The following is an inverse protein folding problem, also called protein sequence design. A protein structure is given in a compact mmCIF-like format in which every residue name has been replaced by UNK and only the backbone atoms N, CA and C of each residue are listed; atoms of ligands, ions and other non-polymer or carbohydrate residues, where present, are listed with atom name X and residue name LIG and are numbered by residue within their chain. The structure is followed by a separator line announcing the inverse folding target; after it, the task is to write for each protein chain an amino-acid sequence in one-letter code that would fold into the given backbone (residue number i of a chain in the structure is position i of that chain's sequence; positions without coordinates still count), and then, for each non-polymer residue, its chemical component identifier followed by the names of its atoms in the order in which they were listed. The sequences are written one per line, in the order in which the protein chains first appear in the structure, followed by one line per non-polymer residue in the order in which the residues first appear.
data_IF_605306182034
#
_entry.id   IF_605306182034
#
_cell.length_a   1.000
_cell.length_b   1.000
_cell.length_c   1.000
_cell.angle_alpha   90.00
_cell.angle_beta   90.00
_cell.angle_gamma   90.00
#
_symmetry.space_group_name_H-M   'P 1'
#
loop_
_entity.id
_entity.type
_entity.pdbx_description
1 polymer ?
#
# COMPACT_ATOMS: atom_id res chain seq x y z
N UNK A 1 2.75 -10.26 30.47
CA UNK A 1 3.11 -8.84 30.30
C UNK A 1 3.04 -8.74 28.78
N UNK A 2 2.58 -7.21 28.07
CA UNK A 2 2.19 -7.48 26.86
C UNK A 2 3.58 -7.44 26.19
N UNK A 3 3.70 -8.18 24.83
CA UNK A 3 4.44 -8.54 24.20
C UNK A 3 4.76 -7.18 23.45
N UNK A 4 6.42 -6.65 23.34
CA UNK A 4 6.82 -5.89 23.03
C UNK A 4 6.65 -5.99 21.29
N UNK A 5 6.32 -4.83 21.14
CA UNK A 5 5.71 -4.80 19.45
C UNK A 5 7.68 -4.74 18.19
N UNK A 6 7.45 -5.86 17.65
CA UNK A 6 8.68 -6.15 17.00
C UNK A 6 8.98 -5.73 15.93
N UNK A 7 7.67 -5.11 15.23
CA UNK A 7 7.46 -4.45 13.99
C UNK A 7 7.62 -2.72 13.96
N UNK A 8 7.99 -2.07 13.51
CA UNK A 8 8.44 -0.51 13.88
C UNK A 8 8.25 0.36 12.33
N UNK A 9 8.09 -0.06 11.17
CA UNK A 9 7.45 -0.35 10.31
C UNK A 9 6.79 -0.59 9.11
N UNK A 10 5.51 -0.07 8.53
CA UNK A 10 5.03 -0.98 7.35
C UNK A 10 4.62 0.17 6.24
N UNK A 11 4.68 -0.36 5.14
CA UNK A 11 4.69 0.11 4.13
C UNK A 11 2.70 0.18 3.64
N UNK A 12 1.96 1.02 4.21
CA UNK A 12 0.40 0.45 4.29
C UNK A 12 0.01 0.94 3.11
N UNK A 13 0.39 1.49 2.11
CA UNK A 13 -0.24 1.75 0.53
C UNK A 13 0.65 2.55 -0.36
N UNK A 14 0.31 3.12 -1.21
CA UNK A 14 -0.58 2.03 -1.54
C UNK A 14 -1.15 0.87 -2.94
N UNK A 15 -2.03 -0.23 -2.49
CA UNK A 15 -2.29 -1.21 -3.76
C UNK A 15 -1.61 -0.28 -5.36
N UNK A 16 -0.72 -0.86 -5.61
CA UNK A 16 -0.53 -0.62 -7.69
C UNK A 16 0.10 0.74 -7.52
N UNK A 17 0.00 1.51 -6.11
CA UNK A 17 1.44 2.94 -6.13
C UNK A 17 2.96 2.63 -6.04
N UNK A 18 3.44 1.33 -6.40
CA UNK A 18 4.79 1.20 -6.55
C UNK A 18 5.31 0.90 -5.16
N UNK A 19 4.88 -0.05 -4.34
CA UNK A 19 4.85 -0.44 -2.90
C UNK A 19 6.38 -1.40 -3.56
N UNK A 20 6.20 -2.10 -4.46
CA UNK A 20 7.48 -3.21 -4.51
C UNK A 20 8.24 -3.20 -4.85
N UNK A 21 8.24 -2.05 -5.89
CA UNK A 21 9.60 -1.58 -6.21
C UNK A 21 10.05 -0.10 -4.65
N UNK A 22 9.69 -0.11 -3.79
CA UNK A 22 10.24 0.59 -2.55
C UNK A 22 10.64 -0.50 -1.75
N UNK A 23 9.72 -1.71 -1.32
CA UNK A 23 10.55 -2.90 -0.79
C UNK A 23 11.38 -3.44 -1.36
N UNK A 24 11.42 -3.96 -2.73
CA UNK A 24 12.56 -4.39 -3.40
C UNK A 24 14.15 -3.45 -2.40
N UNK A 25 14.05 -2.05 -2.93
CA UNK A 25 14.78 -1.23 -2.38
C UNK A 25 15.04 -1.34 -0.93
N UNK A 26 14.49 -1.70 -0.18
CA UNK A 26 14.81 -2.27 1.20
C UNK A 26 15.33 -3.34 1.52
N UNK A 27 14.56 -4.19 0.76
CA UNK A 27 15.76 -5.26 0.61
C UNK A 27 16.69 -5.70 0.34
N UNK A 28 17.91 -4.71 0.05
CA UNK A 28 19.02 -4.28 -0.64
C UNK A 28 19.47 -3.50 1.19
N UNK A 29 19.00 -3.31 1.90
CA UNK A 29 19.36 -2.59 3.06
C UNK A 29 20.02 -4.09 4.15
N UNK A 30 21.04 -4.22 4.78
CA UNK A 30 21.41 -5.33 5.62
C UNK A 30 20.94 -4.82 6.86
N UNK A 31 20.50 -3.60 7.62
CA UNK A 31 20.28 -2.84 8.41
C UNK A 31 18.78 -2.65 8.66
N UNK A 32 17.67 -3.23 7.67
CA UNK A 32 16.42 -3.47 7.81
C UNK A 32 16.34 -5.10 7.65
N UNK A 33 15.26 -5.77 8.34
CA UNK A 33 14.66 -6.91 8.64
C UNK A 33 13.24 -6.82 7.99
N UNK A 34 13.16 -7.93 7.11
CA UNK A 34 11.82 -7.76 6.09
C UNK A 34 11.72 -9.02 6.44
N UNK A 35 9.88 -9.66 6.21
CA UNK A 35 9.62 -10.72 6.52
C UNK A 35 10.13 -12.06 5.65
N UNK A 36 10.48 -13.20 6.48
CA UNK A 36 11.56 -14.29 5.35
C UNK A 36 10.12 -15.15 4.97
N UNK A 37 9.57 -14.99 3.84
CA UNK A 37 8.76 -15.45 3.04
C UNK A 37 8.92 -17.36 2.66
N UNK A 38 10.24 -17.60 2.25
CA UNK A 38 10.76 -18.91 2.61
C UNK A 38 10.04 -19.71 3.59
N UNK A 39 10.53 -19.28 4.84
CA UNK A 39 10.21 -20.44 5.91
C UNK A 39 8.49 -20.40 6.10
N UNK A 40 7.47 -19.66 5.53
CA UNK A 40 6.02 -19.87 5.58
C UNK A 40 5.63 -20.43 4.35
N UNK A 41 5.36 -21.57 3.65
CA UNK A 41 4.85 -21.91 1.76
C UNK A 41 3.26 -21.67 1.78
N UNK A 42 2.26 -21.21 2.81
CA UNK A 42 1.17 -21.11 2.85
C UNK A 42 0.32 -19.76 2.53
N UNK A 43 1.34 -18.87 2.52
CA UNK A 43 1.31 -17.75 1.70
C UNK A 43 1.20 -17.34 0.37
N UNK A 44 0.25 -17.95 -0.44
CA UNK A 44 0.61 -17.98 -1.94
C UNK A 44 0.29 -16.88 -2.45
N UNK A 45 0.29 -15.61 -2.47
CA UNK A 45 -0.45 -14.77 -3.53
C UNK A 45 0.18 -13.59 -3.26
N UNK A 46 1.20 -13.27 -2.34
CA UNK A 46 2.56 -12.13 -2.51
C UNK A 46 3.38 -12.25 -1.82
N UNK A 47 4.36 -12.17 -2.84
CA UNK A 47 5.77 -12.61 -2.38
C UNK A 47 6.54 -11.63 -1.18
N UNK A 48 5.63 -10.30 -0.97
CA UNK A 48 5.98 -9.50 -0.02
C UNK A 48 4.53 -9.02 1.06
N UNK A 49 3.31 -9.73 1.31
CA UNK A 49 2.19 -8.91 1.45
C UNK A 49 1.94 -10.14 2.97
N UNK A 50 1.73 -9.98 4.62
CA UNK A 50 1.92 -10.32 5.26
C UNK A 50 0.24 -10.72 5.73
N UNK A 51 -0.63 -9.55 5.22
CA UNK A 51 -2.09 -9.50 5.61
C UNK A 51 -2.22 -9.69 6.81
N UNK A 52 -1.71 -9.76 7.79
CA UNK A 52 -1.94 -9.52 9.04
C UNK A 52 -3.31 -8.82 9.78
N UNK A 53 -2.99 -7.30 9.77
CA UNK A 53 -3.68 -6.53 9.85
C UNK A 53 -5.15 -6.49 9.31
N UNK A 54 -5.22 -7.16 7.76
CA UNK A 54 -6.45 -6.85 7.54
C UNK A 54 -6.86 -8.53 7.55
N UNK A 55 -6.53 -9.44 7.99
CA UNK A 55 -7.24 -10.57 8.41
C UNK A 55 -8.56 -10.46 9.36
N UNK A 56 -9.97 -10.42 8.92
CA UNK A 56 -10.98 -10.06 9.46
C UNK A 56 -11.20 -11.36 10.20
N UNK A 57 -10.40 -12.79 9.90
CA UNK A 57 -10.77 -13.69 10.60
C UNK A 57 -10.11 -14.50 11.69
N UNK A 58 -9.48 -13.20 12.59
CA UNK A 58 -8.28 -13.60 13.40
C UNK A 58 -9.27 -12.87 14.46
N UNK A 59 -8.75 -13.34 16.15
CA UNK A 59 -9.60 -12.70 17.09
C UNK A 59 -8.88 -11.60 17.33
N UNK A 60 -9.40 -10.46 17.13
CA UNK A 60 -8.66 -9.26 17.54
C UNK A 60 -9.10 -8.65 19.11
N UNK A 61 -9.58 -9.25 20.14
CA UNK A 61 -9.80 -9.52 21.09
C UNK A 61 -8.39 -9.88 22.20
N UNK A 62 -7.57 -10.83 21.50
CA UNK A 62 -6.57 -11.36 21.28
C UNK A 62 -5.66 -11.53 20.58
N UNK A 63 -5.00 -10.94 19.34
CA UNK A 63 -4.57 -11.22 18.70
C UNK A 63 -3.09 -12.39 18.70
N UNK A 64 -2.75 -12.80 18.08
CA UNK A 64 -1.72 -13.63 17.74
C UNK A 64 -0.27 -13.09 17.47
N UNK A 65 0.35 -12.12 18.18
CA UNK A 65 1.57 -11.42 17.96
C UNK A 65 2.97 -12.43 17.69
N UNK A 66 2.75 -13.36 18.38
CA UNK A 66 3.83 -14.19 18.17
C UNK A 66 3.80 -14.94 16.93
N UNK A 67 2.92 -15.39 16.11
CA UNK A 67 2.71 -16.00 14.88
C UNK A 67 3.19 -14.84 13.80
N UNK A 68 2.69 -13.25 13.97
CA UNK A 68 3.30 -12.51 13.30
C UNK A 68 4.86 -12.51 13.37
N UNK A 69 5.20 -12.72 14.81
CA UNK A 69 6.37 -12.04 15.05
C UNK A 69 7.61 -13.16 13.77
N UNK A 70 7.26 -14.44 14.03
CA UNK A 70 7.91 -15.64 13.79
C UNK A 70 8.04 -15.49 12.44
N UNK A 71 7.76 -14.13 11.47
CA UNK A 71 7.89 -13.87 9.88
C UNK A 71 9.38 -13.42 9.95
N UNK A 72 9.89 -13.03 11.20
CA UNK A 72 11.30 -11.83 11.07
C UNK A 72 12.17 -12.51 11.78
N UNK A 73 13.22 -12.77 11.11
CA UNK A 73 14.82 -13.41 11.40
C UNK A 73 15.48 -12.27 11.97
N UNK A 74 15.66 -12.82 13.43
CA UNK A 74 17.21 -11.92 13.59
C UNK A 74 16.93 -10.31 13.82
N UNK A 75 16.26 -10.25 14.41
CA UNK A 75 16.16 -8.54 14.24
C UNK A 75 16.76 -8.22 15.25
N UNK A 76 17.78 -8.13 16.07
CA UNK A 76 18.76 -7.64 16.49
C UNK A 76 18.81 -6.14 17.00
N UNK A 77 17.70 -5.76 17.17
CA UNK A 77 17.78 -4.68 17.24
C UNK A 77 17.57 -3.61 16.26
N UNK A 78 17.22 -4.30 14.72
CA UNK A 78 17.64 -3.61 13.62
C UNK A 78 16.05 -3.07 13.41
N UNK A 79 15.49 -2.03 12.36
CA UNK A 79 14.31 -1.41 12.06
C UNK A 79 13.64 -2.99 11.44
N UNK A 80 12.56 -3.63 11.73
CA UNK A 80 11.70 -4.33 11.27
C UNK A 80 10.02 -3.78 10.60
N UNK A 81 9.96 -4.27 9.39
CA UNK A 81 9.01 -3.72 8.86
C UNK A 81 8.97 -4.83 7.43
N UNK A 82 7.11 -4.69 6.88
CA UNK A 82 6.59 -5.08 6.33
C UNK A 82 6.03 -4.15 4.84
N UNK A 83 5.57 -4.73 3.99
CA UNK A 83 4.53 -4.00 3.09
C UNK A 83 3.28 -4.94 2.42
N UNK A 84 1.98 -4.26 3.14
CA UNK A 84 0.78 -4.55 2.87
C UNK A 84 0.02 -3.07 2.30
N UNK A 85 -0.32 -3.46 1.24
CA UNK A 85 -0.66 -1.60 0.84
C UNK A 85 -2.19 -1.61 0.52
N UNK A 86 -2.77 -2.48 1.36
CA UNK A 86 -4.30 -2.47 1.21
C UNK A 86 -4.58 -2.02 2.75
N UNK A 87 -3.70 -1.87 3.60
CA UNK A 87 -4.14 -1.38 4.76
C UNK A 87 -4.59 -0.16 5.31
N UNK A 88 -3.82 0.75 4.54
CA UNK A 88 -4.30 2.22 4.27
C UNK A 88 -5.88 2.06 4.17
N UNK A 89 -6.64 1.25 3.31
CA UNK A 89 -7.65 1.41 2.45
C UNK A 89 -8.99 0.54 3.61
N UNK A 90 -7.86 -0.65 4.27
CA UNK A 90 -9.00 -1.83 4.96
C UNK A 90 -9.58 -1.35 5.71
N UNK A 91 -11.21 -1.55 6.52
CA UNK A 91 -11.40 -0.76 7.42
C UNK A 91 -10.51 -1.95 9.13
N UNK A 92 -10.53 -0.81 9.91
CA UNK A 92 -9.88 -1.41 10.74
C UNK A 92 -8.25 -2.09 10.87
N UNK A 93 -7.87 -2.22 9.73
CA UNK A 93 -6.35 -2.04 9.30
C UNK A 93 -5.17 -1.38 9.79
N UNK A 94 -5.42 0.09 10.43
CA UNK A 94 -5.04 0.81 10.91
C UNK A 94 -5.25 0.94 12.50
N UNK A 95 -6.15 0.94 12.99
CA UNK A 95 -6.59 0.37 14.53
C UNK A 95 -5.61 -0.22 14.99
N UNK A 96 -5.65 -1.49 14.18
CA UNK A 96 -5.15 -2.85 14.85
C UNK A 96 -3.41 -2.41 14.74
N UNK A 97 -2.75 -1.61 13.71
CA UNK A 97 -1.50 -1.00 13.67
C UNK A 97 -1.07 -0.71 14.82
N UNK A 98 -2.25 0.53 14.81
CA UNK A 98 -2.14 1.25 16.42
C UNK A 98 -1.98 1.00 17.40
N UNK A 99 -3.56 -0.45 17.84
CA UNK A 99 -3.45 -1.28 18.80
C UNK A 99 -1.79 -1.93 18.92
N UNK A 100 -1.21 -2.26 17.89
CA UNK A 100 0.22 -3.14 18.37
C UNK A 100 1.11 -2.85 18.58
N UNK A 101 1.35 -1.29 17.54
CA UNK A 101 2.87 -0.37 18.04
C UNK A 101 2.06 1.40 18.15
N UNK A 102 1.83 1.76 18.67
CA UNK A 102 1.88 3.29 18.63
C UNK A 102 2.48 4.31 18.25
N UNK A 103 3.77 3.89 18.09
CA UNK A 103 4.79 4.44 17.66
C UNK A 103 5.53 4.04 16.25
N UNK A 104 4.25 3.05 15.78
CA UNK A 104 5.02 2.39 14.24
C UNK A 104 4.84 3.73 13.29
N UNK A 105 5.78 3.63 12.43
CA UNK A 105 6.20 4.72 11.40
C UNK A 105 5.18 3.79 9.90
N UNK A 106 5.00 4.59 9.46
CA UNK A 106 3.80 4.72 8.28
C UNK A 106 4.55 5.06 6.92
N UNK A 107 4.66 4.40 5.91
CA UNK A 107 5.42 4.74 4.41
C UNK A 107 4.00 4.39 3.76
N UNK A 108 3.13 5.54 2.78
CA UNK A 108 2.37 5.65 2.26
C UNK A 108 3.24 5.78 0.69
N UNK A 109 2.92 4.96 -0.83
CA UNK A 109 3.63 5.53 -1.34
C UNK A 109 2.43 5.60 -2.47
N UNK A 110 2.06 6.79 -3.37
CA UNK A 110 0.84 7.65 -3.87
C UNK A 110 1.66 7.22 -5.35
N UNK A 111 0.32 7.10 -6.55
CA UNK A 111 0.29 6.85 -8.11
C UNK A 111 -0.66 8.08 -8.43
N UNK A 112 -0.67 8.34 -9.63
CA UNK A 112 -1.68 9.08 -10.13
C UNK A 112 -3.29 8.22 -10.04
N UNK A 113 -4.25 8.63 -9.04
CA UNK A 113 -5.01 7.69 -8.94
C UNK A 113 -5.70 6.93 -10.39
N UNK A 114 -5.94 7.91 -11.44
CA UNK A 114 -6.48 7.55 -12.42
C UNK A 114 -5.16 6.26 -12.98
N UNK A 115 -4.50 6.45 -12.97
CA UNK A 115 -3.29 5.26 -13.30
C UNK A 115 -3.29 4.36 -12.69
N UNK A 116 -3.28 4.43 -11.20
CA UNK A 116 -3.49 3.78 -10.14
C UNK A 116 -5.05 2.87 -10.41
N UNK A 117 -5.90 3.12 -10.82
CA UNK A 117 -7.38 2.26 -10.75
C UNK A 117 -7.12 1.37 -11.85
N UNK A 118 -6.33 1.84 -13.32
CA UNK A 118 -6.42 1.19 -14.04
C UNK A 118 -5.05 0.01 -14.12
N UNK A 119 -3.97 0.25 -13.20
CA UNK A 119 -3.23 -0.86 -12.99
C UNK A 119 -3.57 -1.97 -12.42
N UNK A 120 -4.56 -1.51 -11.75
CA UNK A 120 -5.46 -2.44 -10.52
C UNK A 120 -6.02 -3.29 -11.40
N UNK A 121 -7.18 -2.69 -12.16
CA UNK A 121 -8.28 -3.42 -12.83
C UNK A 121 -7.21 -4.63 -13.83
N UNK A 122 -5.76 -4.16 -14.55
CA UNK A 122 -5.43 -4.68 -15.51
C UNK A 122 -4.62 -5.97 -14.35
N UNK A 123 -4.82 -5.62 -13.61
CA UNK A 123 -4.13 -7.07 -12.11
C UNK A 123 -4.90 -7.77 -12.03
N UNK A 124 -6.37 -7.94 -11.62
CA UNK A 124 -7.08 -8.56 -11.76
C UNK A 124 -8.10 -8.97 -12.69
N UNK A 125 -7.91 -8.39 -13.84
CA UNK A 125 -7.88 -8.81 -15.32
C UNK A 125 -7.02 -9.97 -15.63
N UNK A 126 -5.84 -9.77 -15.43
CA UNK A 126 -4.46 -10.76 -15.88
C UNK A 126 -4.81 -12.06 -14.86
N UNK A 127 -5.31 -11.79 -13.77
CA UNK A 127 -5.51 -12.64 -12.76
C UNK A 127 -6.78 -13.98 -12.94
N UNK A 128 -7.81 -12.99 -13.89
CA UNK A 128 -8.84 -14.05 -14.54
C UNK A 128 -10.14 -14.11 -13.31
N UNK A 129 -9.57 -12.77 -11.99
CA UNK A 129 -10.85 -12.72 -11.09
C UNK A 129 -11.96 -11.42 -11.78
N UNK A 130 -11.40 -10.75 -12.87
CA UNK A 130 -12.39 -9.68 -13.29
C UNK A 130 -12.03 -10.03 -14.90
N UNK A 131 -13.77 -9.63 -15.44
CA UNK A 131 -13.89 -10.21 -16.43
C UNK A 131 -14.87 -8.90 -17.09
N UNK A 132 -15.26 -8.51 -16.71
CA UNK A 132 -15.93 -6.86 -17.13
C UNK A 132 -15.20 -5.66 -17.49
N UNK A 133 -15.19 -5.04 -19.00
CA UNK A 133 -14.65 -3.89 -19.02
C UNK A 133 -14.26 -2.72 -18.10
N UNK A 134 -13.27 -2.54 -18.16
CA UNK A 134 -13.19 -1.13 -17.19
C UNK A 134 -13.81 0.16 -16.99
N UNK A 135 -14.20 0.37 -18.28
CA UNK A 135 -15.26 1.63 -18.15
C UNK A 135 -16.50 1.08 -17.33
N UNK A 136 -17.20 -0.12 -17.55
CA UNK A 136 -17.84 -0.81 -17.01
C UNK A 136 -17.66 -0.73 -14.85
N UNK A 137 -16.66 -1.13 -14.63
CA UNK A 137 -16.00 -1.30 -13.88
C UNK A 137 -16.13 -0.30 -12.43
N UNK A 138 -15.38 0.82 -13.47
CA UNK A 138 -15.30 2.36 -12.53
C UNK A 138 -16.78 2.89 -12.41
N UNK A 139 -17.83 2.43 -13.13
CA UNK A 139 -19.24 2.74 -12.98
C UNK A 139 -20.11 2.02 -12.50
N UNK A 140 -20.84 1.17 -13.15
CA UNK A 140 -21.79 -0.12 -12.69
C UNK A 140 -21.29 -0.63 -11.59
N UNK A 141 -19.78 -1.12 -11.89
CA UNK A 141 -19.36 -2.23 -11.66
C UNK A 141 -18.78 -1.93 -9.85
N UNK A 142 -19.33 -0.81 -9.40
CA UNK A 142 -19.00 -0.07 -7.71
C UNK A 142 -19.96 -0.92 -7.10
N UNK A 143 -21.45 -0.76 -7.57
CA UNK A 143 -22.11 -1.77 -7.17
C UNK A 143 -21.60 -2.85 -6.06
N UNK A 144 -20.86 -3.01 -6.57
CA UNK A 144 -20.24 -4.59 -5.96
C UNK A 144 -19.76 -4.78 -4.54
N UNK A 145 -19.01 -3.63 -4.30
CA UNK A 145 -18.71 -3.04 -3.45
C UNK A 145 -19.68 -3.24 -1.81
N UNK A 146 -21.24 -3.35 -2.07
CA UNK A 146 -22.30 -3.61 -1.31
C UNK A 146 -22.46 -4.48 -1.15
N UNK A 147 -22.31 -5.79 -2.08
CA UNK A 147 -22.69 -6.95 -1.70
C UNK A 147 -22.41 -7.92 -0.88
N UNK A 148 -21.59 -7.47 -0.33
CA UNK A 148 -21.18 -8.13 1.20
C UNK A 148 -20.03 -7.60 2.34
N UNK A 149 -20.30 -7.87 3.52
CA UNK A 149 -19.29 -6.81 4.40
C UNK A 149 -17.95 -6.92 3.94
N UNK A 150 -16.75 -6.18 4.44
CA UNK A 150 -17.20 -4.88 4.82
C UNK A 150 -18.12 -4.19 3.78
N UNK A 151 -19.41 -3.37 3.63
CA UNK A 151 -19.68 -2.53 2.94
C UNK A 151 -19.06 -1.35 2.47
N UNK A 152 -18.93 -1.19 1.26
CA UNK A 152 -18.33 -0.19 0.45
C UNK A 152 -16.47 -0.50 -0.17
N UNK A 153 -16.31 -1.58 0.82
CA UNK A 153 -15.13 -2.48 0.34
C UNK A 153 -14.67 -3.38 -0.33
N UNK A 154 -13.84 -3.74 -0.93
CA UNK A 154 -13.97 -5.16 -1.76
C UNK A 154 -12.09 -5.40 -1.60
N UNK A 155 -11.70 -6.82 -1.79
CA UNK A 155 -10.32 -6.57 -1.77
C UNK A 155 -9.93 -7.09 -3.30
N UNK A 156 -11.01 -7.31 -4.36
CA UNK A 156 -10.42 -7.09 -5.91
C UNK A 156 -11.04 -6.19 -6.63
N UNK A 157 -12.13 -5.71 -6.50
CA UNK A 157 -12.97 -5.23 -7.06
C UNK A 157 -13.23 -3.53 -6.71
N UNK A 158 -12.22 -2.74 -5.78
CA UNK A 158 -12.19 -1.57 -5.15
C UNK A 158 -11.36 -0.58 -6.00
N UNK A 159 -11.62 -0.64 -7.64
CA UNK A 159 -10.86 0.24 -8.34
C UNK A 159 -10.63 1.66 -8.21
N UNK A 160 -11.72 2.23 -7.73
CA UNK A 160 -11.62 4.04 -7.71
C UNK A 160 -11.35 4.04 -6.28
N UNK A 161 -12.13 3.51 -5.07
CA UNK A 161 -12.39 3.46 -3.75
C UNK A 161 -10.64 3.75 -3.06
N UNK A 162 -9.95 3.14 -3.38
CA UNK A 162 -8.81 3.02 -3.31
C UNK A 162 -7.52 4.26 -3.58
N UNK A 163 -8.31 5.14 -4.45
CA UNK A 163 -7.89 5.94 -4.93
C UNK A 163 -8.21 7.14 -4.41
N UNK A 164 -8.83 7.34 -2.96
CA UNK A 164 -9.15 8.32 -2.14
C UNK A 164 -8.28 8.35 -1.35
N UNK A 165 -6.98 9.27 -1.22
CA UNK A 165 -5.78 9.33 -1.12
C UNK A 165 -6.24 10.09 0.68
N UNK A 166 -7.17 11.12 0.23
CA UNK A 166 -7.06 12.22 1.18
C UNK A 166 -7.54 11.89 2.27
N UNK A 167 -8.81 10.74 1.89
CA UNK A 167 -9.27 10.09 2.97
C UNK A 167 -9.09 8.94 3.98
N UNK A 168 -7.84 8.33 3.08
CA UNK A 168 -6.87 7.39 3.87
C UNK A 168 -5.78 7.98 4.85
N UNK A 169 -5.56 9.17 4.26
CA UNK A 169 -4.43 10.25 5.19
C UNK A 169 -5.08 10.32 6.09
N UNK A 170 -6.22 11.11 5.92
CA UNK A 170 -6.86 11.64 7.35
C UNK A 170 -7.15 10.56 8.36
N UNK A 171 -7.64 9.29 7.90
CA UNK A 171 -7.73 8.14 8.79
C UNK A 171 -6.15 7.97 9.52
N UNK A 172 -5.52 7.80 8.71
CA UNK A 172 -3.62 7.83 9.62
C UNK A 172 -3.44 8.85 10.00
N UNK A 173 -3.70 9.91 10.12
CA UNK A 173 -3.11 11.12 11.09
C UNK A 173 -4.26 11.78 12.28
N UNK A 174 -5.54 10.85 11.97
CA UNK A 174 -6.14 10.28 13.04
C UNK A 174 -5.72 9.66 14.28
N UNK A 175 -5.18 8.47 13.66
CA UNK A 175 -4.19 7.78 14.61
C UNK A 175 -2.94 7.50 14.93
N UNK A 176 -2.27 8.18 14.33
CA UNK A 176 -0.90 8.47 14.01
C UNK A 176 -0.09 9.88 14.15
N UNK A 177 0.89 10.65 14.68
CA UNK A 177 1.53 11.56 14.60
C UNK A 177 2.11 11.99 13.04
N UNK A 178 1.24 13.25 12.40
CA UNK A 178 2.45 13.59 11.24
C UNK A 178 3.75 12.77 11.27
N UNK A 179 4.46 13.07 12.21
CA UNK A 179 6.17 12.68 12.19
C UNK A 179 5.80 10.89 12.00
N UNK A 180 5.52 10.38 12.22
CA UNK A 180 5.23 8.80 11.86
C UNK A 180 4.50 8.56 10.72
N UNK A 181 4.34 8.98 9.47
CA UNK A 181 3.83 9.10 8.11
C UNK A 181 4.40 9.79 7.50
N UNK A 182 5.22 8.85 6.63
CA UNK A 182 5.63 9.25 4.91
C UNK A 182 5.30 8.84 3.87
N UNK A 183 4.79 10.16 3.37
CA UNK A 183 3.86 10.22 1.89
C UNK A 183 5.23 10.51 0.63
N UNK A 184 5.44 9.53 0.22
CA UNK A 184 5.74 9.28 -1.23
C UNK A 184 5.02 9.31 -2.53
N UNK A 185 5.79 9.70 -3.89
CA UNK A 185 5.38 9.34 -4.85
C UNK A 185 5.76 8.44 -5.83
N UNK A 186 5.02 7.78 -6.13
CA UNK A 186 5.52 6.62 -7.35
C UNK A 186 6.50 7.68 -8.65
N UNK A 187 6.52 8.83 -8.65
CA UNK A 187 6.81 9.24 -9.98
C UNK A 187 8.71 9.21 -9.48
N UNK A 188 8.64 10.04 -8.05
CA UNK A 188 10.08 10.48 -8.43
C UNK A 188 10.85 9.36 -7.67
N UNK A 189 10.03 8.19 -7.14
CA UNK A 189 10.66 6.76 -7.08
C UNK A 189 11.46 6.31 -8.23
N UNK A 190 10.89 6.58 -9.72
CA UNK A 190 11.41 5.87 -10.78
C UNK A 190 12.21 7.16 -11.13
N UNK A 191 11.95 8.38 -10.95
CA UNK A 191 13.03 9.14 -11.90
C UNK A 191 14.05 9.90 -11.25
N UNK A 192 14.20 10.23 -9.95
CA UNK A 192 14.92 9.98 -8.81
C UNK A 192 15.26 9.15 -7.30
N UNK A 193 15.66 7.83 -7.22
CA UNK A 193 15.19 6.98 -6.03
C UNK A 193 15.97 7.60 -5.25
N UNK A 194 17.72 7.87 -5.59
CA UNK A 194 18.16 7.86 -4.61
C UNK A 194 18.15 9.17 -3.30
N UNK A 195 16.97 10.33 -4.12
CA UNK A 195 16.35 11.14 -3.31
C UNK A 195 15.18 10.70 -2.25
N UNK A 196 14.29 9.69 -2.99
CA UNK A 196 13.38 9.23 -2.44
C UNK A 196 13.48 8.37 -1.20
N UNK A 197 14.86 7.37 -1.84
CA UNK A 197 15.68 6.14 -0.20
C UNK A 197 16.44 6.94 0.60
N UNK A 198 17.21 8.23 0.17
CA UNK A 198 17.43 9.20 1.39
C UNK A 198 16.17 9.78 2.33
N UNK A 199 15.23 9.86 1.82
CA UNK A 199 13.72 10.80 2.79
C UNK A 199 13.71 9.51 3.45
N UNK A 200 13.42 8.42 2.91
CA UNK A 200 13.16 7.06 3.47
C UNK A 200 13.91 6.16 4.70
N UNK A 201 15.02 6.43 4.12
CA UNK A 201 16.38 6.01 5.30
C UNK A 201 16.21 7.05 6.57
N UNK A 202 16.25 8.34 6.52
CA UNK A 202 16.01 9.39 7.75
C UNK A 202 14.98 9.12 8.16
N UNK A 203 13.77 8.48 7.70
CA UNK A 203 12.53 8.77 8.02
C UNK A 203 12.83 7.57 8.83
N UNK A 204 13.69 6.57 8.67
CA UNK A 204 13.39 5.21 9.32
C UNK A 204 14.25 5.26 10.44
N UNK A 205 15.28 6.31 10.41
CA UNK A 205 16.91 6.47 11.26
C UNK A 205 17.63 5.37 10.88
N UNK A 206 17.88 5.06 9.38
CA UNK A 206 18.60 3.73 8.82
C UNK A 206 20.38 5.43 8.86
N UNK A 207 21.21 3.94 8.69
CA UNK A 207 22.73 4.94 8.26
C UNK A 207 22.98 5.20 6.95
N UNK A 208 23.63 6.18 6.88
CA UNK A 208 23.78 6.66 5.25
C UNK A 208 24.30 5.66 4.66
N UNK A 209 24.04 5.69 3.50
CA UNK A 209 24.58 4.19 2.48
C UNK A 209 24.41 5.50 0.76
N UNK A 210 25.48 5.02 0.12
CA UNK A 210 24.96 5.18 -1.48
C UNK A 210 23.87 4.59 -1.95
N UNK A 211 22.99 5.24 -2.72
CA UNK A 211 21.45 4.63 -3.56
C UNK A 211 21.62 3.61 -3.85
N UNK A 212 21.10 2.52 -4.17
CA UNK A 212 21.84 1.47 -4.94
C UNK A 212 21.40 2.29 -6.64
N UNK A 213 21.52 1.47 -7.92
CA UNK A 213 21.20 2.22 -9.22
C UNK A 213 19.76 2.17 -9.41
N UNK A 214 19.13 2.38 -9.76
CA UNK A 214 18.13 2.56 -10.52
C UNK A 214 17.62 1.85 -11.08
N UNK A 215 16.28 0.82 -10.68
CA UNK A 215 15.71 -0.20 -10.93
C UNK A 215 14.39 0.00 -11.79
N UNK A 216 14.37 -0.61 -12.94
CA UNK A 216 13.22 -0.81 -14.31
C UNK A 216 11.77 -0.85 -13.10
N UNK A 217 10.88 -0.13 -12.95
CA UNK A 217 9.85 -0.66 -12.66
C UNK A 217 9.27 -1.44 -12.94
N UNK A 218 8.18 -2.25 -12.33
CA UNK A 218 7.60 -3.55 -12.66
C UNK A 218 6.39 -2.78 -13.20
N UNK A 219 6.75 -3.69 -14.65
CA UNK A 219 5.82 -3.35 -15.85
C UNK A 219 4.96 -4.69 -15.88
N UNK A 220 3.48 -4.08 -15.72
CA UNK A 220 2.25 -5.37 -15.75
C UNK A 220 2.68 -6.27 -17.09
N UNK A 221 2.07 -7.16 -16.54
CA UNK A 221 1.96 -8.78 -17.62
C UNK A 221 1.56 -7.58 -19.38
N UNK A 222 2.35 -7.86 -20.15
CA UNK A 222 1.61 -7.51 -21.74
C UNK A 222 1.01 -9.10 -22.48
N UNK A 223 -0.77 -8.43 -22.37
CA UNK A 223 -1.50 -8.52 -22.98
C UNK A 223 -2.77 -8.40 -23.69
N UNK A 224 -3.55 -8.79 -24.52
CA UNK A 224 -4.88 -8.24 -24.75
C UNK A 224 -5.68 -7.93 -23.74
N UNK A 225 -5.80 -6.80 -23.17
CA UNK A 225 -6.99 -6.54 -22.01
C UNK A 225 -8.29 -6.73 -22.63
N UNK A 226 -8.79 -6.32 -23.71
CA UNK A 226 -9.44 -6.55 -24.09
C UNK A 226 -10.78 -4.77 -24.00
N UNK A 227 -9.47 -4.53 -23.27
CA UNK A 227 -10.51 -2.60 -22.78
C UNK A 227 -9.33 -1.73 -22.53
N UNK A 228 -9.04 -0.88 -22.81
CA UNK A 228 -8.24 0.76 -22.76
C UNK A 228 -9.17 1.70 -22.22
N UNK A 229 -7.55 2.00 -21.13
CA UNK A 229 -8.09 3.56 -20.18
C UNK A 229 -8.41 4.74 -21.28
N UNK A 230 -9.55 5.17 -21.57
CA UNK A 230 -10.15 6.47 -22.76
C UNK A 230 -9.48 7.45 -21.44
N UNK A 231 -9.59 8.08 -22.57
CA UNK A 231 -9.72 10.22 -22.34
C UNK A 231 -11.16 10.56 -21.11
N UNK A 232 -12.18 9.62 -21.72
CA UNK A 232 -13.70 9.86 -20.82
C UNK A 232 -13.78 9.10 -19.81
N UNK A 233 -12.73 8.12 -19.58
CA UNK A 233 -12.34 7.29 -18.33
C UNK A 233 -11.71 8.00 -17.38
N UNK A 234 -11.03 8.56 -18.16
CA UNK A 234 -9.63 9.11 -16.71
C UNK A 234 -10.54 10.36 -16.38
N UNK A 235 -11.69 10.97 -17.86
CA UNK A 235 -11.89 12.72 -17.00
C UNK A 235 -13.09 12.00 -16.02
N UNK A 236 -13.89 11.28 -16.21
CA UNK A 236 -14.65 10.29 -15.05
C UNK A 236 -14.35 10.35 -13.95
N UNK A 237 -12.80 9.66 -13.68
CA UNK A 237 -12.23 9.69 -12.59
C UNK A 237 -11.68 10.49 -11.91
N UNK A 238 -11.10 11.58 -12.76
CA UNK A 238 -10.89 12.65 -12.21
C UNK A 238 -12.12 13.49 -11.32
N UNK A 239 -13.03 13.75 -11.78
CA UNK A 239 -13.91 13.93 -11.65
C UNK A 239 -14.27 13.78 -10.14
N UNK A 240 -14.61 12.14 -10.19
CA UNK A 240 -14.39 11.19 -8.98
C UNK A 240 -13.70 11.92 -7.46
N UNK A 241 -12.61 12.18 -8.29
CA UNK A 241 -11.43 12.32 -7.24
C UNK A 241 -11.17 13.71 -6.86
N UNK A 242 -11.85 14.57 -6.98
CA UNK A 242 -11.35 16.22 -7.37
C UNK A 242 -11.65 16.68 -6.06
N UNK A 243 -12.66 16.58 -5.15
CA UNK A 243 -12.84 17.27 -3.89
C UNK A 243 -11.42 16.14 -3.01
N UNK A 244 -10.86 14.88 -3.09
CA UNK A 244 -10.11 14.19 -2.30
C UNK A 244 -8.60 14.71 -2.53
N UNK A 245 -8.58 14.96 -4.25
CA UNK A 245 -7.52 15.33 -4.33
C UNK A 245 -6.94 16.68 -3.95
N UNK A 246 -7.94 17.52 -3.57
CA UNK A 246 -8.24 19.01 -3.19
C UNK A 246 -7.29 18.79 -1.86
N UNK A 247 -8.13 17.86 -0.87
CA UNK A 247 -7.77 17.56 0.29
C UNK A 247 -6.61 16.96 0.53
N UNK A 248 -6.17 15.83 -0.29
CA UNK A 248 -4.50 15.33 -0.66
C UNK A 248 -3.37 16.33 -0.48
N UNK A 249 -3.47 17.34 -1.22
CA UNK A 249 -2.84 18.57 -1.87
C UNK A 249 -2.86 19.35 -0.27
N UNK A 250 -3.80 19.49 0.24
CA UNK A 250 -3.98 20.13 1.63
C UNK A 250 -3.36 19.51 2.67
N UNK A 251 -3.44 18.38 2.89
CA UNK A 251 -2.39 17.37 3.89
C UNK A 251 -1.39 17.40 3.76
N UNK A 252 -0.48 17.54 2.18
CA UNK A 252 0.71 16.97 1.92
C UNK A 252 1.25 17.58 1.07
N UNK A 253 0.59 18.66 0.07
CA UNK A 253 1.42 19.38 -0.85
C UNK A 253 1.37 18.59 -2.22
N UNK A 254 0.96 17.23 -1.71
CA UNK A 254 1.30 16.72 -3.32
C UNK A 254 0.29 16.88 -4.23
N UNK A 255 0.16 17.18 -5.34
CA UNK A 255 -0.81 17.02 -6.60
C UNK A 255 -0.71 16.31 -7.54
N UNK A 256 -1.83 15.48 -8.23
CA UNK A 256 -1.63 15.04 -9.40
C UNK A 256 -2.52 15.71 -10.18
N UNK A 257 -1.31 16.23 -11.28
CA UNK A 257 -2.15 17.58 -12.30
C UNK A 257 -2.39 16.05 -13.99
N UNK A 258 -2.69 15.95 -13.82
CA UNK A 258 -3.07 15.15 -15.30
C UNK A 258 -3.53 15.93 -16.55
#
# INVERSE_FOLDING_TARGET
MAEQPLVNFVIVGVQKGGTTALFDYLADYPDVVLPDFERVPEVMHAHKELHFFDDDRLDWDRPDYAAYHARFTDPAGRPCGEATPIYAYWPSSLERIAAYNPAMKLVMVLRDPVQRAWSHWRMEYARGVETQPFAWCIRQGRRRLLDAEPWGHHREFSYVERGFYGEQLEALFGLFPRGQVLVLRAEDLNHEPAEVLAKLREFLALPPRVAPEPRQAHVGREMDYGSQLTSEDARFLRGLYATDQARLAALTGIAFNG
#
